data_IF_518311819201
#
_entry.id   IF_518311819201
#
_cell.length_a   1.000
_cell.length_b   1.000
_cell.length_c   1.000
_cell.angle_alpha   90.00
_cell.angle_beta   90.00
_cell.angle_gamma   90.00
#
_symmetry.space_group_name_H-M   'P 1'
#
loop_
_entity.id
_entity.type
_entity.pdbx_description
1 polymer ?
#
# COMPACT_ATOMS: atom_id res chain seq x y z
N UNK A 1 10.74 33.66 6.24
CA UNK A 1 9.63 33.54 5.28
C UNK A 1 9.51 31.62 4.89
N UNK A 2 8.35 31.16 5.26
CA UNK A 2 8.30 30.10 4.39
C UNK A 2 7.90 29.90 3.55
N UNK A 3 8.53 29.30 2.37
CA UNK A 3 8.70 28.65 0.73
C UNK A 3 7.00 27.89 0.99
N UNK A 4 5.84 28.27 0.71
CA UNK A 4 4.63 27.25 0.87
C UNK A 4 4.84 26.78 -0.69
N UNK A 5 4.92 25.42 -0.76
CA UNK A 5 5.10 25.00 -2.05
C UNK A 5 3.55 25.02 -3.24
N UNK A 6 3.26 24.85 -4.31
CA UNK A 6 2.48 25.35 -4.63
C UNK A 6 1.84 24.01 -4.65
N UNK A 7 -0.04 24.02 -4.45
CA UNK A 7 -1.11 22.83 -4.53
C UNK A 7 -0.57 21.93 -5.57
N UNK A 8 -0.55 22.37 -6.70
CA UNK A 8 -0.48 21.41 -7.52
C UNK A 8 1.01 20.58 -8.04
N UNK A 9 2.26 20.75 -7.10
CA UNK A 9 3.15 20.27 -6.32
C UNK A 9 2.93 19.39 -5.54
N UNK A 10 2.20 19.78 -4.42
CA UNK A 10 1.38 19.19 -2.94
C UNK A 10 0.81 17.94 -3.77
N UNK A 11 -0.17 18.29 -4.42
CA UNK A 11 -1.22 16.96 -5.39
C UNK A 11 -0.34 16.03 -5.85
N UNK A 12 0.63 16.34 -6.66
CA UNK A 12 1.57 15.53 -7.39
C UNK A 12 2.13 14.50 -6.27
N UNK A 13 2.84 15.23 -5.33
CA UNK A 13 3.92 14.23 -4.32
C UNK A 13 2.59 13.65 -3.18
N UNK A 14 1.81 13.69 -2.85
CA UNK A 14 0.62 12.98 -2.25
C UNK A 14 0.24 11.99 -3.28
N UNK A 15 -0.19 12.19 -4.57
CA UNK A 15 -0.78 11.19 -5.28
C UNK A 15 0.97 9.89 -5.18
N UNK A 16 2.12 10.03 -5.65
CA UNK A 16 3.41 9.78 -6.01
C UNK A 16 3.71 8.94 -4.58
N UNK A 17 3.48 9.20 -3.31
CA UNK A 17 3.15 9.03 -1.65
C UNK A 17 2.42 7.57 -1.61
N UNK A 18 1.58 7.99 -1.96
CA UNK A 18 -0.13 6.42 -2.24
C UNK A 18 0.68 5.81 -3.18
N UNK A 19 0.92 5.63 -4.18
CA UNK A 19 1.49 4.67 -5.27
C UNK A 19 2.63 4.15 -4.89
N UNK A 20 3.57 4.71 -4.00
CA UNK A 20 4.70 4.00 -3.34
C UNK A 20 4.48 3.44 -2.70
N UNK A 21 3.64 3.96 -1.57
CA UNK A 21 2.84 3.02 -0.42
C UNK A 21 2.30 1.51 -0.99
N UNK A 22 1.10 1.98 -1.90
CA UNK A 22 0.43 0.87 -2.19
C UNK A 22 1.26 -0.01 -2.28
N UNK A 23 2.43 -0.22 -3.62
CA UNK A 23 3.54 -1.32 -3.98
C UNK A 23 4.22 -1.74 -3.17
N UNK A 24 4.87 -0.73 -2.04
CA UNK A 24 5.89 -1.27 -1.06
C UNK A 24 4.46 -2.36 -0.06
N UNK A 25 3.60 -1.75 0.07
CA UNK A 25 3.12 -2.64 0.71
C UNK A 25 2.81 -4.11 0.08
N UNK A 26 2.19 -3.84 -1.28
CA UNK A 26 1.73 -5.28 -2.42
C UNK A 26 2.90 -6.09 -1.65
N UNK A 27 4.41 -5.42 -1.76
CA UNK A 27 5.93 -6.42 -2.00
C UNK A 27 5.93 -7.10 -0.69
N UNK A 28 5.50 -6.41 0.07
CA UNK A 28 5.74 -6.60 1.46
C UNK A 28 4.57 -7.97 1.47
N UNK A 29 3.36 -7.78 1.46
CA UNK A 29 2.66 -9.24 1.18
C UNK A 29 2.93 -10.08 0.32
N UNK A 30 3.53 -10.05 -0.43
CA UNK A 30 3.87 -10.96 -1.38
C UNK A 30 4.70 -11.99 -0.57
N UNK A 31 6.07 -11.36 -0.58
CA UNK A 31 7.04 -11.46 0.38
C UNK A 31 6.74 -12.64 1.81
N UNK A 32 5.62 -12.16 2.38
CA UNK A 32 5.00 -12.84 3.55
C UNK A 32 4.07 -14.08 3.29
N UNK A 33 3.42 -14.03 1.50
CA UNK A 33 2.73 -15.15 1.94
C UNK A 33 3.55 -15.65 0.60
N UNK A 34 4.62 -15.66 0.27
CA UNK A 34 5.92 -16.66 0.03
C UNK A 34 6.58 -17.36 0.81
N UNK A 35 6.75 -16.87 1.63
CA UNK A 35 8.05 -17.29 3.09
C UNK A 35 7.03 -17.44 3.94
N UNK A 36 5.43 -17.45 3.90
CA UNK A 36 5.01 -17.93 5.11
C UNK A 36 3.77 -18.93 4.42
N UNK A 37 2.98 -20.14 5.39
CA UNK A 37 1.62 -20.36 4.60
C UNK A 37 0.74 -19.41 5.76
N UNK A 38 0.71 -18.32 5.45
CA UNK A 38 -0.43 -17.01 5.76
C UNK A 38 -1.59 -17.71 4.78
N UNK A 39 -2.55 -17.08 4.79
CA UNK A 39 -3.53 -16.30 4.35
C UNK A 39 -3.69 -14.50 3.67
N UNK A 40 -4.32 -14.41 2.61
CA UNK A 40 -3.75 -12.76 2.57
C UNK A 40 -4.49 -12.29 3.28
N UNK A 41 -6.10 -12.04 4.02
CA UNK A 41 -6.20 -11.68 5.08
C UNK A 41 -5.61 -11.34 6.53
N UNK A 42 -4.39 -12.82 7.14
CA UNK A 42 -4.01 -12.86 8.14
C UNK A 42 -2.44 -11.76 8.08
N UNK A 43 -2.12 -11.95 6.93
CA UNK A 43 -1.08 -10.91 5.82
C UNK A 43 -1.14 -9.65 6.65
N UNK A 44 -2.67 -9.09 6.22
CA UNK A 44 -3.11 -7.40 6.08
C UNK A 44 -3.38 -7.29 7.30
N UNK A 45 -3.97 -8.59 8.22
CA UNK A 45 -3.78 -8.05 9.66
C UNK A 45 -2.71 -7.84 10.49
N UNK A 46 -1.80 -8.84 9.85
CA UNK A 46 -0.48 -7.97 10.57
C UNK A 46 0.63 -6.86 9.80
N UNK A 47 0.06 -6.45 8.77
CA UNK A 47 0.59 -5.30 8.35
C UNK A 47 -0.35 -4.37 8.45
N UNK A 48 -1.74 -4.25 10.22
CA UNK A 48 -2.21 -3.44 10.14
C UNK A 48 -3.60 -2.51 9.12
N UNK A 49 -3.51 -3.71 8.12
CA UNK A 49 -4.37 -2.73 6.95
C UNK A 49 -5.63 -2.88 7.28
N UNK A 50 -6.53 -1.71 7.49
CA UNK A 50 -8.27 -1.67 7.66
C UNK A 50 -8.72 -2.68 6.59
N UNK A 51 -10.01 -2.97 6.91
CA UNK A 51 -10.90 -3.92 6.56
C UNK A 51 -11.64 -3.37 5.31
N UNK A 52 -11.42 -1.52 5.60
CA UNK A 52 -11.90 -0.71 4.10
C UNK A 52 -10.81 -1.10 2.98
N UNK A 53 -9.53 -1.30 3.55
CA UNK A 53 -8.65 -1.08 2.33
C UNK A 53 -8.20 -2.46 1.47
N UNK A 54 -8.32 -3.41 2.38
CA UNK A 54 -8.22 -5.02 2.12
C UNK A 54 -8.80 -5.05 0.69
N UNK A 55 -9.74 -5.01 0.16
CA UNK A 55 -10.05 -5.32 -0.91
C UNK A 55 -9.35 -4.64 -1.79
N UNK A 56 -8.71 -3.02 -2.18
CA UNK A 56 -7.57 -2.81 -3.09
C UNK A 56 -6.31 -4.15 -2.63
N UNK A 57 -6.24 -3.85 -1.84
CA UNK A 57 -4.68 -5.07 -1.75
C UNK A 57 -5.02 -6.53 -2.31
N UNK A 58 -6.18 -7.18 -2.24
CA UNK A 58 -6.80 -8.48 -2.72
C UNK A 58 -6.53 -8.32 -3.99
N UNK A 59 -7.13 -7.09 -4.68
CA UNK A 59 -6.94 -7.24 -6.32
C UNK A 59 -5.64 -6.95 -6.84
N UNK A 60 -4.93 -6.20 -6.13
CA UNK A 60 -2.98 -5.59 -6.07
C UNK A 60 -2.76 -7.23 -6.21
N UNK A 61 -3.18 -8.38 -5.68
CA UNK A 61 -2.64 -9.17 -4.95
C UNK A 61 -2.82 -10.34 -5.97
N UNK A 62 -3.91 -10.62 -7.01
CA UNK A 62 -4.35 -11.24 -7.90
C UNK A 62 -4.16 -10.98 -9.64
N UNK A 63 -3.30 -10.16 -10.17
CA UNK A 63 -2.84 -9.53 -10.67
C UNK A 63 -1.16 -9.99 -10.99
N UNK A 64 -1.23 -10.81 -10.15
CA UNK A 64 0.30 -11.93 -10.00
C UNK A 64 0.84 -12.09 -11.74
#
# INVERSE_FOLDING_TARGET
MTEVLPQFIQIKIDRAKKETAEEVTKDYLLNILNTTNLTPDKAMDLLGIPAADRPMYKELLKNK
#
